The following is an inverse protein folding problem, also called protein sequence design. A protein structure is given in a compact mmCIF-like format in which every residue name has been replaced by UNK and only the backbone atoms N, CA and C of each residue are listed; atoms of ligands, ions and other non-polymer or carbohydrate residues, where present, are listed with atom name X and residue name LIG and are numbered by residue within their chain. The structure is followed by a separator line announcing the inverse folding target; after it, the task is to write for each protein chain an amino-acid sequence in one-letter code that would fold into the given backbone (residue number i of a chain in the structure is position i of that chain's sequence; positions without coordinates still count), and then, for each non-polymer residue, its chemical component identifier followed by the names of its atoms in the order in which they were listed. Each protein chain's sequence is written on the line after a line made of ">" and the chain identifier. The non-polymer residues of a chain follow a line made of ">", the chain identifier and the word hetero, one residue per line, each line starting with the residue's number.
data_IF_258155921112
#
_entry.id   IF_258155921112
#
_cell.length_a   1.000
_cell.length_b   1.000
_cell.length_c   1.000
_cell.angle_alpha   90.00
_cell.angle_beta   90.00
_cell.angle_gamma   90.00
#
_symmetry.space_group_name_H-M   'P 1'
#
loop_
_entity.id
_entity.type
_entity.pdbx_description
1 polymer ?
#
# COMPACT_ATOMS: atom_id res chain seq x y z
N UNK A 1 -3.64 -0.65 1.28
CA UNK A 1 -4.84 -0.42 1.22
C UNK A 1 -5.47 0.81 2.46
N UNK A 2 -5.14 1.63 2.60
CA UNK A 2 -5.95 2.64 3.48
C UNK A 2 -6.44 3.76 3.87
N UNK A 3 -7.26 3.94 2.48
CA UNK A 3 -8.26 5.22 1.85
C UNK A 3 -9.78 4.54 2.16
N UNK A 4 -9.87 3.34 2.98
CA UNK A 4 -10.81 2.62 3.52
C UNK A 4 -10.76 1.23 3.78
N UNK A 5 -10.03 1.28 5.44
CA UNK A 5 -10.06 0.04 5.55
C UNK A 5 -10.37 -0.22 7.38
N UNK A 6 -10.59 -1.35 7.84
CA UNK A 6 -10.76 -1.85 8.63
C UNK A 6 -10.00 -3.06 9.48
N UNK A 7 -9.64 -3.17 10.78
CA UNK A 7 -9.21 -4.06 11.06
C UNK A 7 -9.88 -4.93 12.08
N UNK A 8 -9.94 -6.34 12.78
CA UNK A 8 -10.29 -6.90 13.87
C UNK A 8 -9.30 -6.95 14.64
N UNK A 9 -9.62 -6.19 16.26
CA UNK A 9 -9.04 -6.12 17.54
C UNK A 9 -7.75 -6.83 17.37
N UNK A 10 -8.08 -8.19 17.19
CA UNK A 10 -7.07 -9.29 17.39
C UNK A 10 -5.81 -8.89 16.66
N UNK A 11 -5.79 -8.64 15.72
CA UNK A 11 -4.84 -8.31 14.37
C UNK A 11 -4.45 -6.67 15.08
N UNK A 12 -5.02 -5.74 15.07
CA UNK A 12 -4.44 -4.55 15.78
C UNK A 12 -3.11 -5.06 17.19
N UNK A 13 -3.81 -5.61 18.05
CA UNK A 13 -2.46 -5.61 19.48
C UNK A 13 -0.97 -5.76 18.20
N UNK A 14 -1.01 -6.06 17.35
CA UNK A 14 0.05 -5.85 16.71
C UNK A 14 0.88 -4.94 16.30
N UNK A 15 0.18 -3.75 16.40
CA UNK A 15 0.30 -2.94 15.66
C UNK A 15 1.44 -2.02 16.60
N UNK A 16 2.75 -1.73 15.89
CA UNK A 16 3.55 -0.84 16.75
C UNK A 16 3.84 0.73 16.00
N UNK A 17 3.25 1.53 16.55
CA UNK A 17 3.77 2.98 16.20
C UNK A 17 5.18 3.40 16.28
N UNK A 18 6.17 2.60 17.20
CA UNK A 18 7.41 3.11 16.33
C UNK A 18 8.56 1.98 16.16
N UNK A 19 7.88 0.80 16.03
CA UNK A 19 8.44 -0.25 14.85
C UNK A 19 9.56 -1.42 15.31
N UNK A 20 9.25 -0.94 16.53
CA UNK A 20 10.39 -1.76 17.85
C UNK A 20 10.36 -3.25 17.86
N UNK A 21 9.24 -4.01 17.17
CA UNK A 21 9.25 -5.26 16.99
C UNK A 21 10.62 -6.31 16.60
N UNK A 22 10.79 -5.31 15.95
CA UNK A 22 12.31 -5.90 15.26
C UNK A 22 13.64 -4.73 14.70
N UNK A 23 14.88 -5.18 14.93
CA UNK A 23 15.89 -4.34 14.48
C UNK A 23 15.51 -4.15 12.82
N UNK A 24 15.91 -2.86 12.77
CA UNK A 24 15.75 -2.57 11.50
C UNK A 24 16.64 -2.90 10.36
N UNK A 25 17.98 -3.25 10.66
CA UNK A 25 18.60 -4.30 10.30
C UNK A 25 18.04 -5.67 9.56
N UNK A 26 17.01 -6.44 9.74
CA UNK A 26 16.24 -7.63 9.77
C UNK A 26 15.45 -7.05 8.79
N UNK A 27 14.68 -5.78 8.91
CA UNK A 27 13.16 -5.57 8.05
C UNK A 27 13.20 -6.56 7.25
N UNK A 28 14.67 -6.53 6.01
CA UNK A 28 14.56 -7.99 5.09
C UNK A 28 14.30 -9.08 4.95
N UNK A 29 14.71 -9.52 6.42
CA UNK A 29 14.27 -11.44 6.88
C UNK A 29 12.53 -11.35 6.02
N UNK A 30 11.55 -10.06 6.93
CA UNK A 30 10.53 -10.40 6.48
C UNK A 30 9.83 -10.34 5.09
N UNK A 31 10.31 -9.28 4.52
CA UNK A 31 10.48 -9.17 2.78
C UNK A 31 10.88 -10.06 2.25
N UNK A 32 11.91 -10.76 2.34
CA UNK A 32 12.01 -12.14 1.30
C UNK A 32 10.95 -13.38 1.44
N UNK A 33 9.65 -13.06 1.93
CA UNK A 33 8.50 -14.10 1.96
C UNK A 33 7.78 -13.36 0.93
N UNK A 34 7.41 -12.25 0.47
CA UNK A 34 6.42 -11.19 0.34
C UNK A 34 6.85 -11.43 -1.33
N UNK A 35 8.17 -10.81 -1.63
CA UNK A 35 8.85 -10.52 -2.48
C UNK A 35 8.86 -10.79 -3.76
N UNK A 36 8.60 -12.41 -3.68
CA UNK A 36 8.95 -13.34 -5.22
C UNK A 36 10.05 -13.04 -5.95
N UNK A 37 10.82 -13.00 -5.60
CA UNK A 37 12.07 -12.75 -6.13
C UNK A 37 12.63 -11.05 -6.73
N UNK A 38 11.18 -10.16 -6.21
CA UNK A 38 11.64 -9.05 -6.94
C UNK A 38 12.32 -8.07 -5.59
N UNK A 39 13.66 -7.71 -6.31
CA UNK A 39 14.54 -6.92 -5.65
C UNK A 39 14.11 -5.45 -5.77
N UNK A 40 13.41 -5.19 -6.48
CA UNK A 40 13.18 -3.47 -6.02
C UNK A 40 12.03 -3.46 -5.30
N UNK A 41 11.13 -4.62 -4.89
CA UNK A 41 9.86 -4.74 -3.70
C UNK A 41 11.23 -4.54 -2.47
N UNK A 42 12.19 -5.57 -2.15
CA UNK A 42 12.99 -5.75 -1.16
C UNK A 42 13.25 -3.90 -0.31
N UNK A 43 13.77 -3.54 -2.18
CA UNK A 43 14.95 -2.32 -1.68
C UNK A 43 13.83 -1.30 -1.31
N UNK A 44 12.55 -1.33 -1.78
CA UNK A 44 11.67 -0.13 -1.57
C UNK A 44 10.51 -0.18 -0.22
N UNK A 45 10.59 -1.48 0.36
CA UNK A 45 9.85 -1.66 1.34
C UNK A 45 10.81 -1.70 2.55
N UNK A 46 12.06 -1.89 2.11
CA UNK A 46 12.80 -1.59 3.28
C UNK A 46 13.60 -0.49 3.36
N UNK A 47 13.64 0.73 2.71
CA UNK A 47 13.69 2.22 2.96
C UNK A 47 12.72 2.60 3.52
N UNK A 48 11.84 2.08 2.76
CA UNK A 48 10.22 3.05 3.26
C UNK A 48 9.89 2.59 5.20
N UNK A 49 10.25 1.15 5.28
CA UNK A 49 10.04 0.70 6.84
C UNK A 49 11.58 1.34 7.37
N UNK A 50 12.38 1.71 6.80
CA UNK A 50 13.94 2.48 7.85
C UNK A 50 13.30 3.79 8.12
N UNK A 51 13.23 4.05 7.18
CA UNK A 51 12.64 6.08 6.89
C UNK A 51 11.65 6.11 7.94
N UNK A 52 10.23 5.44 8.23
CA UNK A 52 9.31 5.75 9.04
C UNK A 52 9.65 5.28 10.41
N UNK A 53 10.53 4.19 10.87
CA UNK A 53 10.92 3.69 12.14
C UNK A 53 12.11 5.09 12.28
N UNK A 54 12.66 5.53 11.48
CA UNK A 54 13.77 6.75 12.23
C UNK A 54 12.77 8.18 12.49
N UNK A 55 11.02 8.13 12.50
CA UNK A 55 10.58 9.40 12.51
C UNK A 55 10.52 10.36 10.97
N UNK A 56 11.18 9.58 9.93
CA UNK A 56 11.35 10.56 8.99
C UNK A 56 10.11 11.11 7.81
N UNK A 57 9.16 9.78 8.36
CA UNK A 57 7.74 9.76 7.53
C UNK A 57 6.67 10.12 8.89
N UNK A 58 5.70 10.99 8.63
CA UNK A 58 4.75 10.61 9.34
C UNK A 58 3.49 9.73 9.44
N UNK A 59 3.45 8.80 9.12
CA UNK A 59 2.43 8.07 9.12
C UNK A 59 1.81 6.78 10.00
N UNK A 60 0.93 6.52 9.50
CA UNK A 60 0.55 5.42 10.55
C UNK A 60 0.31 3.63 9.80
N UNK A 61 0.42 4.02 7.75
CA UNK A 61 0.10 2.66 7.63
C UNK A 61 1.24 1.94 6.89
N UNK A 62 2.57 2.44 7.13
CA UNK A 62 3.62 1.99 6.60
C UNK A 62 3.77 0.95 8.36
N UNK A 63 3.64 1.51 9.50
CA UNK A 63 3.39 0.62 10.52
C UNK A 63 2.70 -0.59 10.39
N UNK A 64 1.59 0.07 10.06
CA UNK A 64 0.55 -1.19 10.32
C UNK A 64 1.00 -2.14 8.95
N UNK A 65 1.48 -1.92 7.93
CA UNK A 65 1.68 -2.82 6.79
C UNK A 65 2.53 -3.73 6.97
N UNK A 66 4.14 -3.05 8.40
CA UNK A 66 4.91 -3.93 8.63
C UNK A 66 4.41 -5.06 9.52
N UNK A 67 3.43 -4.55 10.82
CA UNK A 67 2.92 -4.96 11.81
C UNK A 67 2.14 -6.54 10.68
N UNK A 68 1.67 -6.10 9.23
CA UNK A 68 0.83 -7.51 9.16
C UNK A 68 1.79 -8.33 8.48
N UNK A 69 2.98 -7.81 7.93
CA UNK A 69 3.79 -9.06 7.51
C UNK A 69 4.72 -9.46 8.49
N UNK A 70 4.90 -8.81 9.44
CA UNK A 70 5.79 -9.34 10.65
C UNK A 70 4.93 -10.44 10.83
N UNK A 71 3.55 -10.98 10.80
CA UNK A 71 2.78 -11.78 11.93
C UNK A 71 2.43 -12.90 10.40
N UNK A 72 2.76 -13.02 9.00
CA UNK A 72 2.66 -13.31 8.11
C UNK A 72 0.68 -13.13 7.60
N UNK A 73 0.66 -11.89 7.89
CA UNK A 73 -0.85 -11.41 7.78
C UNK A 73 -1.35 -11.17 6.66
N UNK A 74 -2.73 -11.37 6.17
CA UNK A 74 -3.33 -11.31 4.82
C UNK A 74 -4.33 -10.32 5.26
N UNK A 75 -4.98 -9.37 3.88
CA UNK A 75 -6.21 -8.33 3.79
C UNK A 75 -6.47 -8.62 3.22
N UNK A 76 -8.11 -8.76 3.57
CA UNK A 76 -8.95 -9.05 2.37
C UNK A 76 -9.60 -7.67 1.96
N UNK A 77 -9.38 -7.76 0.63
CA UNK A 77 -9.61 -6.69 -0.61
C UNK A 77 -10.87 -6.95 -1.52
N UNK A 78 -11.71 -6.10 -1.52
CA UNK A 78 -12.91 -5.81 -2.64
C UNK A 78 -12.47 -6.50 -3.80
N UNK A 79 -13.41 -6.91 -4.81
CA UNK A 79 -12.96 -6.78 -5.99
C UNK A 79 -13.43 -5.56 -6.94
N UNK A 80 -14.55 -4.94 -6.15
CA UNK A 80 -14.77 -3.67 -6.82
C UNK A 80 -14.51 -2.86 -5.47
N UNK A 81 -14.25 -1.42 -5.91
CA UNK A 81 -13.92 -0.22 -4.85
C UNK A 81 -15.44 0.43 -4.46
N UNK A 82 -15.21 0.25 -3.05
CA UNK A 82 -16.47 0.35 -1.57
C UNK A 82 -16.34 1.82 -1.65
N UNK A 83 -15.50 2.85 -1.45
CA UNK A 83 -14.99 4.06 -0.77
C UNK A 83 -14.58 5.14 -2.21
N UNK A 84 -15.24 6.58 -2.07
CA UNK A 84 -14.80 7.06 -2.64
C UNK A 84 -13.95 8.22 -1.52
N UNK A 85 -12.29 8.46 -1.97
CA UNK A 85 -11.10 9.30 -1.20
C UNK A 85 -11.72 10.68 -1.97
N UNK A 86 -12.40 11.81 -1.14
CA UNK A 86 -12.68 12.74 -1.30
C UNK A 86 -11.37 13.99 -0.60
N UNK A 87 -10.77 13.78 0.31
CA UNK A 87 -9.57 14.34 0.35
C UNK A 87 -8.24 14.60 -0.37
N UNK A 88 -8.24 14.80 -1.75
CA UNK A 88 -8.00 15.21 -1.91
C UNK A 88 -7.87 16.71 -3.22
N UNK A 89 -7.45 17.76 -2.47
CA UNK A 89 -7.81 18.88 -2.43
C UNK A 89 -6.68 19.94 -2.50
N UNK A 90 -6.79 20.90 -2.96
CA UNK A 90 -5.90 22.48 -2.81
C UNK A 90 -5.36 22.49 -0.80
N UNK A 91 -6.51 22.30 -0.21
CA UNK A 91 -6.59 22.83 0.88
C UNK A 91 -6.58 21.51 2.27
N UNK A 92 -6.22 20.31 1.08
CA UNK A 92 -5.66 19.07 2.28
C UNK A 92 -4.35 19.23 2.50
N UNK A 93 -4.13 18.25 4.05
CA UNK A 93 -3.27 18.66 4.94
C UNK A 93 -1.92 17.45 4.04
N UNK A 94 -1.82 16.61 3.95
CA UNK A 94 -1.01 15.87 2.90
C UNK A 94 -1.69 15.66 0.90
N UNK A 95 -2.20 15.62 0.78
CA UNK A 95 -2.95 15.15 -0.47
C UNK A 95 -3.37 16.33 -1.67
N UNK A 96 -2.71 17.41 -1.63
CA UNK A 96 -2.59 18.81 -2.34
C UNK A 96 -2.64 18.29 -3.70
N UNK A 97 -1.60 17.20 -4.17
CA UNK A 97 -1.91 17.30 -5.79
C UNK A 97 -2.72 16.25 -6.19
N UNK A 98 -3.59 16.13 -7.90
CA UNK A 98 -3.80 15.18 -8.45
C UNK A 98 -3.82 14.19 -8.22
N UNK A 99 -5.01 13.03 -8.02
CA UNK A 99 -4.56 12.10 -7.95
C UNK A 99 -5.32 10.98 -8.77
N UNK A 100 -4.97 9.56 -9.62
CA UNK A 100 -5.77 9.09 -9.75
C UNK A 100 -6.57 8.19 -8.94
N UNK A 101 -6.31 8.25 -8.09
CA UNK A 101 -7.11 7.36 -6.73
C UNK A 101 -8.45 8.17 -5.84
N UNK A 102 -8.09 9.59 -6.31
CA UNK A 102 -9.41 10.57 -5.76
C UNK A 102 -10.20 10.48 -5.84
N UNK A 103 -11.61 10.09 -5.54
CA UNK A 103 -13.17 10.57 -6.27
C UNK A 103 -13.67 9.74 -7.22
N UNK A 104 -12.86 8.37 -6.75
CA UNK A 104 -12.94 7.02 -7.81
C UNK A 104 -14.56 6.61 -7.30
N UNK A 105 -15.28 6.43 -8.33
CA UNK A 105 -16.33 5.55 -8.28
C UNK A 105 -16.77 4.23 -7.56
N UNK A 106 -18.00 4.09 -6.87
CA UNK A 106 -18.24 3.39 -5.58
C UNK A 106 -19.01 2.60 -6.44
N UNK A 107 -18.98 1.50 -5.88
CA UNK A 107 -19.77 -0.24 -6.60
C UNK A 107 -20.35 -0.84 -5.39
N UNK A 108 -21.53 -1.65 -5.56
CA UNK A 108 -21.80 -2.60 -5.14
C UNK A 108 -21.46 -3.37 -4.26
N UNK A 109 -21.02 -4.49 -3.18
CA UNK A 109 -20.76 -5.71 -3.28
C UNK A 109 -22.45 -6.73 -3.24
N UNK A 110 -22.30 -7.76 -3.24
CA UNK A 110 -23.49 -8.66 -3.40
C UNK A 110 -23.42 -9.68 -2.05
N UNK A 111 -24.16 -9.93 -1.42
CA UNK A 111 -24.21 -10.26 -0.44
C UNK A 111 -25.52 -11.74 0.11
N UNK A 112 -25.14 -12.57 0.46
CA UNK A 112 -23.83 -12.60 1.47
C UNK A 112 -22.87 -13.24 0.69
N UNK A 113 -21.61 -12.36 1.75
CA UNK A 113 -20.36 -13.31 1.10
C UNK A 113 -20.19 -14.75 1.69
N UNK A 114 -19.39 -15.39 0.38
CA UNK A 114 -19.18 -16.71 -0.12
C UNK A 114 -17.40 -16.85 1.01
N UNK A 115 -17.48 -17.03 1.95
CA UNK A 115 -16.29 -17.45 2.29
C UNK A 115 -15.26 -18.43 1.85
N UNK A 116 -13.91 -18.12 1.51
CA UNK A 116 -13.21 -19.14 0.87
C UNK A 116 -12.46 -20.42 1.99
N UNK A 117 -12.63 -21.41 0.73
CA UNK A 117 -12.46 -23.10 1.62
C UNK A 117 -11.31 -23.25 2.12
N UNK A 118 -10.39 -22.33 1.40
CA UNK A 118 -9.14 -21.89 1.24
C UNK A 118 -8.84 -21.06 1.46
N UNK A 119 -7.58 -20.28 2.56
CA UNK A 119 -7.11 -18.77 2.31
C UNK A 119 -5.63 -19.25 2.02
N UNK A 120 -5.70 -18.30 1.00
CA UNK A 120 -4.05 -17.98 0.00
C UNK A 120 -3.67 -17.05 0.02
N UNK A 121 -2.51 -16.24 0.02
CA UNK A 121 -2.53 -14.81 -0.66
C UNK A 121 -2.71 -14.86 -2.38
N UNK A 122 -3.00 -14.18 -2.52
CA UNK A 122 -3.75 -13.93 -4.40
C UNK A 122 -2.16 -12.82 -5.19
N UNK A 123 -1.07 -13.79 -5.50
CA UNK A 123 0.08 -13.01 -5.59
C UNK A 123 0.07 -12.20 -7.14
N UNK A 124 -0.54 -12.66 -7.89
CA UNK A 124 -1.34 -11.48 -8.97
C UNK A 124 -1.35 -10.14 -8.85
N UNK A 125 -2.49 -10.16 -7.64
CA UNK A 125 -3.44 -8.84 -7.40
C UNK A 125 -2.34 -7.89 -6.50
N UNK A 126 -1.59 -8.54 -5.48
CA UNK A 126 -0.43 -8.21 -4.82
C UNK A 126 1.06 -7.51 -5.95
N UNK A 127 1.14 -8.56 -6.65
CA UNK A 127 2.11 -7.57 -8.15
C UNK A 127 1.34 -6.65 -8.12
N UNK A 128 -0.21 -6.42 -8.64
CA UNK A 128 -0.64 -5.26 -9.55
C UNK A 128 -0.93 -4.19 -8.84
N UNK A 129 -0.90 -4.48 -7.67
CA UNK A 129 -0.87 -3.12 -6.66
C UNK A 129 0.49 -2.57 -6.41
N UNK A 130 1.69 -3.79 -6.04
CA UNK A 130 2.74 -3.46 -5.98
C UNK A 130 3.69 -2.16 -7.11
N UNK A 131 3.66 -3.08 -8.64
CA UNK A 131 3.47 -2.14 -9.73
C UNK A 131 3.01 -0.64 -9.80
N UNK A 132 1.45 -0.45 -9.73
CA UNK A 132 0.77 0.74 -9.55
C UNK A 132 1.03 1.16 -8.24
N UNK A 133 1.20 1.31 -7.37
CA UNK A 133 1.38 2.13 -6.28
C UNK A 133 2.84 2.18 -5.63
N UNK A 134 3.59 1.52 -5.30
CA UNK A 134 4.82 1.45 -4.70
C UNK A 134 6.09 1.52 -5.77
N UNK A 135 7.05 0.19 -5.48
CA UNK A 135 7.86 0.32 -6.36
C UNK A 135 8.19 0.25 -7.45
N UNK A 136 7.78 0.90 -8.48
CA UNK A 136 7.49 1.44 -9.25
C UNK A 136 8.93 1.74 -10.28
N UNK A 137 9.53 1.11 -11.29
CA UNK A 137 10.33 0.86 -11.95
C UNK A 137 10.82 2.75 -12.05
N UNK A 138 12.41 3.18 -12.30
CA UNK A 138 12.66 4.38 -12.29
C UNK A 138 12.01 4.88 -13.76
N UNK A 139 12.55 4.08 -15.04
CA UNK A 139 11.89 4.46 -16.31
C UNK A 139 10.22 4.05 -16.40
N UNK A 140 9.69 3.50 -15.64
CA UNK A 140 8.42 3.97 -15.54
C UNK A 140 7.76 5.45 -15.28
N UNK A 141 8.22 5.77 -14.22
CA UNK A 141 8.21 7.24 -13.52
C UNK A 141 8.55 8.40 -14.56
N UNK A 142 9.58 7.94 -15.19
CA UNK A 142 10.68 9.25 -16.49
C UNK A 142 9.24 8.97 -17.37
N UNK A 143 8.51 7.71 -17.61
CA UNK A 143 7.56 7.79 -18.75
C UNK A 143 6.74 8.35 -18.84
N UNK A 144 6.00 7.88 -17.24
CA UNK A 144 4.88 8.86 -16.92
C UNK A 144 4.97 10.21 -17.08
N UNK A 145 6.09 10.79 -16.67
CA UNK A 145 6.29 12.06 -16.28
C UNK A 145 6.39 12.77 -17.71
N UNK A 146 6.86 12.09 -18.58
CA UNK A 146 7.40 12.42 -20.01
C UNK A 146 5.54 12.78 -20.56
N UNK A 147 4.81 12.18 -20.81
CA UNK A 147 3.66 11.94 -21.45
C UNK A 147 2.63 12.89 -20.39
N UNK A 148 2.49 12.78 -19.48
CA UNK A 148 1.75 13.99 -18.77
C UNK A 148 2.43 15.23 -19.08
N UNK A 149 3.72 15.68 -19.28
CA UNK A 149 4.26 16.62 -19.70
C UNK A 149 4.02 16.82 -21.44
N UNK A 150 3.70 15.74 -22.01
CA UNK A 150 3.14 16.24 -23.49
C UNK A 150 1.49 16.75 -23.36
N UNK A 151 0.74 15.03 -22.85
CA UNK A 151 -0.60 15.65 -22.50
C UNK A 151 -1.57 17.48 -22.33
N UNK A 152 -0.52 17.59 -21.03
CA UNK A 152 -0.31 19.29 -20.56
C UNK A 152 -0.51 20.18 -21.30
N UNK A 153 0.67 20.22 -22.30
CA UNK A 153 1.18 20.57 -23.57
C UNK A 153 -0.32 20.51 -24.78
N UNK A 154 -1.13 19.95 -24.83
CA UNK A 154 -1.73 19.50 -26.11
C UNK A 154 -3.38 20.44 -25.30
N UNK A 155 -3.07 21.13 -24.12
CA UNK A 155 -4.17 21.62 -23.61
C UNK A 155 -3.65 23.33 -23.37
#
# INVERSE_FOLDING_TARGET
>A
HVWGWASWRRAWTFYDEKMTQLPMDKYNEILIHWAEDDQNFIRYWNDVFQQTARCEIDTWDHQWTFACWNQNGLSVVPSVNLISNLGFSKESTHTKNPSPLANMFTERIELPLKHPQLISRHQKADRYVERQQFSRPILYRLLQKFFRSIYLRKK
#
